data_IF_642671572284
#
_entry.id   IF_642671572284
#
_cell.length_a   1.000
_cell.length_b   1.000
_cell.length_c   1.000
_cell.angle_alpha   90.00
_cell.angle_beta   90.00
_cell.angle_gamma   90.00
#
_symmetry.space_group_name_H-M   'P 1'
#
loop_
_entity.id
_entity.type
_entity.pdbx_description
1 polymer ?
#
# COMPACT_ATOMS: atom_id res chain seq x y z
N UNK A 1 52.04 52.17 48.29
CA UNK A 1 50.74 51.89 48.73
C UNK A 1 49.81 51.47 47.23
N UNK A 2 50.56 50.81 46.12
CA UNK A 2 50.03 50.22 44.99
C UNK A 2 50.68 48.90 44.76
N UNK A 3 50.10 47.84 45.80
CA UNK A 3 50.21 46.67 45.38
C UNK A 3 49.25 45.86 46.23
N UNK A 4 48.36 46.02 45.71
CA UNK A 4 47.07 44.73 46.13
C UNK A 4 45.78 45.11 44.71
N UNK A 5 45.88 45.93 43.83
CA UNK A 5 45.68 46.45 42.51
C UNK A 5 44.71 45.00 41.41
N UNK A 6 46.46 44.41 41.62
CA UNK A 6 46.61 43.22 40.25
C UNK A 6 45.81 41.91 40.87
N UNK A 7 45.61 41.05 42.29
CA UNK A 7 45.20 40.44 42.17
C UNK A 7 43.98 39.93 42.24
N UNK A 8 43.16 40.97 42.18
CA UNK A 8 41.68 40.78 42.12
C UNK A 8 40.54 40.48 40.50
N UNK A 9 41.45 41.09 39.83
CA UNK A 9 41.30 41.08 38.30
C UNK A 9 41.29 39.94 37.89
N UNK A 10 42.56 39.19 37.91
CA UNK A 10 43.08 38.25 37.65
C UNK A 10 41.85 36.88 38.01
N UNK A 11 41.47 37.34 39.83
CA UNK A 11 40.43 36.01 40.01
C UNK A 11 38.92 36.20 39.36
N UNK A 12 38.67 37.53 39.16
CA UNK A 12 37.55 37.86 38.60
C UNK A 12 37.53 37.26 37.02
N UNK A 13 38.50 37.20 36.20
CA UNK A 13 38.63 36.65 34.85
C UNK A 13 38.61 35.37 35.02
N UNK A 14 39.14 34.53 35.76
CA UNK A 14 39.17 33.27 35.96
C UNK A 14 37.73 32.70 36.36
N UNK A 15 37.01 33.06 36.63
CA UNK A 15 35.90 33.01 37.14
C UNK A 15 34.40 33.13 36.27
N UNK A 16 34.90 34.49 35.43
CA UNK A 16 34.19 34.08 34.10
C UNK A 16 34.75 33.37 33.50
N UNK A 17 35.97 32.96 33.25
CA UNK A 17 36.12 31.86 32.16
C UNK A 17 35.67 30.67 32.80
N UNK A 18 35.69 29.90 34.06
CA UNK A 18 35.00 28.81 34.23
C UNK A 18 33.62 28.81 34.53
N UNK A 19 32.78 30.34 34.47
CA UNK A 19 31.04 29.94 34.40
C UNK A 19 30.65 29.90 32.79
N UNK A 20 31.97 30.52 31.93
CA UNK A 20 31.45 30.68 30.39
C UNK A 20 32.14 29.25 29.67
N UNK A 21 32.95 28.18 30.17
CA UNK A 21 33.43 27.05 30.21
C UNK A 21 32.16 26.60 30.92
N UNK A 22 31.52 26.46 31.80
CA UNK A 22 29.96 25.81 32.45
C UNK A 22 29.18 25.67 31.86
N UNK A 23 28.48 26.66 30.88
CA UNK A 23 27.28 27.59 30.19
C UNK A 23 28.19 26.77 28.73
N UNK A 24 28.88 26.91 28.30
CA UNK A 24 29.35 26.34 27.10
C UNK A 24 29.58 24.66 26.55
N UNK A 25 30.01 23.95 28.32
CA UNK A 25 29.76 22.78 28.34
C UNK A 25 28.01 22.12 28.08
N UNK A 26 27.17 23.19 28.92
CA UNK A 26 25.52 23.00 29.09
C UNK A 26 25.25 22.99 27.43
N UNK A 27 25.16 23.78 26.77
CA UNK A 27 24.96 23.99 25.48
C UNK A 27 25.15 23.31 24.57
N UNK A 28 26.50 22.75 24.28
CA UNK A 28 26.99 21.43 23.93
C UNK A 28 26.12 20.06 24.08
N UNK A 29 26.11 19.68 25.07
CA UNK A 29 25.40 18.33 25.73
C UNK A 29 24.07 18.28 25.07
N UNK A 30 23.76 19.70 25.63
CA UNK A 30 22.07 20.28 24.97
C UNK A 30 21.87 19.78 23.20
N UNK A 31 22.94 20.61 22.61
CA UNK A 31 23.37 20.66 21.36
C UNK A 31 23.39 19.02 20.83
N UNK A 32 23.89 18.11 21.31
CA UNK A 32 24.10 16.66 21.03
C UNK A 32 23.11 16.23 21.52
N UNK A 33 22.04 16.21 22.71
CA UNK A 33 21.24 15.25 23.20
C UNK A 33 20.15 15.66 22.61
N UNK A 34 19.87 16.98 21.88
CA UNK A 34 18.80 17.47 20.75
C UNK A 34 19.09 16.81 19.46
N UNK A 35 20.28 16.65 18.96
CA UNK A 35 20.44 16.24 17.57
C UNK A 35 20.25 14.47 17.66
N UNK A 36 20.19 13.42 18.53
CA UNK A 36 20.30 12.49 18.86
C UNK A 36 18.96 12.08 18.88
N UNK A 37 18.18 12.88 19.61
CA UNK A 37 16.48 12.98 19.84
C UNK A 37 16.00 13.38 18.16
N UNK A 38 16.34 13.85 17.62
CA UNK A 38 15.24 14.54 16.02
C UNK A 38 15.86 13.30 15.22
N UNK A 39 17.34 12.96 15.23
CA UNK A 39 17.72 11.87 14.54
C UNK A 39 16.86 10.80 14.55
N UNK A 40 16.63 10.25 15.80
CA UNK A 40 15.92 9.25 16.55
C UNK A 40 14.12 9.19 15.99
N UNK A 41 13.64 10.20 16.42
CA UNK A 41 12.10 10.63 16.12
C UNK A 41 11.97 10.93 14.68
N UNK A 42 12.77 11.65 14.01
CA UNK A 42 12.48 11.39 12.76
C UNK A 42 12.39 10.13 11.70
N UNK A 43 13.32 8.99 12.20
CA UNK A 43 13.36 7.67 11.91
C UNK A 43 12.23 7.13 12.24
N UNK A 44 11.83 7.17 13.67
CA UNK A 44 10.18 6.47 13.93
C UNK A 44 9.19 7.33 13.19
N UNK A 45 9.07 8.28 13.03
CA UNK A 45 8.53 8.83 12.24
C UNK A 45 8.01 8.78 10.74
N UNK A 46 9.26 8.62 10.01
CA UNK A 46 9.50 8.01 8.75
C UNK A 46 8.85 6.60 8.85
N UNK A 47 9.40 5.90 9.74
CA UNK A 47 9.10 4.34 8.98
C UNK A 47 7.56 3.92 9.74
N UNK A 48 6.70 4.88 11.15
CA UNK A 48 5.66 5.13 11.38
C UNK A 48 4.44 4.80 9.92
N UNK A 49 5.32 6.46 9.32
CA UNK A 49 4.76 6.92 7.72
C UNK A 49 4.39 5.57 7.00
N UNK A 50 5.99 4.95 6.28
CA UNK A 50 5.84 3.87 5.45
C UNK A 50 4.96 2.61 6.04
N UNK A 51 5.05 2.39 7.22
CA UNK A 51 3.73 1.18 8.26
C UNK A 51 2.43 1.40 7.62
N UNK A 52 1.84 2.84 8.00
CA UNK A 52 0.62 3.47 7.27
C UNK A 52 0.38 3.37 5.97
N UNK A 53 1.23 4.02 5.38
CA UNK A 53 0.90 3.58 3.97
C UNK A 53 1.00 2.51 3.27
N UNK A 54 1.55 1.23 4.15
CA UNK A 54 1.81 -0.03 3.18
C UNK A 54 0.26 -0.42 3.67
N UNK A 55 -0.35 -0.32 4.95
CA UNK A 55 -1.49 -0.96 5.55
C UNK A 55 -2.76 0.02 4.45
N UNK A 56 -2.45 0.91 4.03
CA UNK A 56 -3.17 1.97 3.42
C UNK A 56 -3.64 1.42 1.92
N UNK A 57 -2.30 1.08 1.43
CA UNK A 57 -2.02 0.90 0.06
C UNK A 57 -2.95 -0.54 0.22
N UNK A 58 -2.66 -1.70 1.10
CA UNK A 58 -3.41 -3.25 1.14
C UNK A 58 -4.56 -3.14 1.12
N UNK A 59 -5.16 -2.31 1.99
CA UNK A 59 -6.61 -2.00 2.03
C UNK A 59 -7.37 -1.87 0.75
N UNK A 60 -6.77 -0.64 -0.30
CA UNK A 60 -7.17 -0.37 -1.04
C UNK A 60 -7.01 -1.89 -2.28
N UNK A 61 -6.10 -2.27 -2.26
CA UNK A 61 -5.70 -3.75 -3.16
C UNK A 61 -7.01 -4.94 -2.44
N UNK A 62 -7.46 -4.56 -1.36
CA UNK A 62 -8.21 -5.71 -1.07
C UNK A 62 -9.67 -5.19 -1.54
N UNK A 63 -10.13 -4.24 -1.30
CA UNK A 63 -11.10 -2.97 -1.84
C UNK A 63 -11.34 -3.70 -3.13
N UNK A 64 -10.67 -3.09 -4.02
CA UNK A 64 -10.44 -3.24 -5.84
C UNK A 64 -10.24 -4.94 -6.52
N UNK A 65 -9.78 -5.71 -5.79
CA UNK A 65 -9.89 -6.89 -5.54
C UNK A 65 -10.86 -7.76 -5.73
N UNK A 66 -11.70 -7.39 -4.70
CA UNK A 66 -13.01 -7.72 -4.19
C UNK A 66 -14.33 -6.81 -5.23
N UNK A 67 -14.13 -5.52 -5.54
CA UNK A 67 -14.97 -5.06 -6.55
C UNK A 67 -15.06 -5.98 -8.27
N UNK A 68 -13.63 -6.02 -8.64
CA UNK A 68 -13.30 -7.11 -9.88
C UNK A 68 -13.80 -8.51 -9.56
N UNK A 69 -14.08 -9.36 -8.60
CA UNK A 69 -14.61 -10.54 -7.84
C UNK A 69 -15.98 -10.18 -7.93
N UNK A 70 -16.46 -9.14 -7.33
CA UNK A 70 -18.27 -9.06 -7.29
C UNK A 70 -18.29 -9.06 -9.25
N UNK A 71 -18.17 -7.76 -10.02
CA UNK A 71 -18.31 -7.65 -11.33
C UNK A 71 -17.93 -8.98 -12.34
N UNK A 72 -17.04 -9.80 -11.84
CA UNK A 72 -17.03 -11.16 -12.26
C UNK A 72 -18.32 -11.62 -12.46
N UNK A 73 -18.88 -11.93 -11.18
CA UNK A 73 -19.83 -12.87 -10.94
C UNK A 73 -20.50 -11.98 -11.24
N UNK A 74 -20.91 -11.02 -10.93
CA UNK A 74 -22.37 -10.38 -11.91
C UNK A 74 -22.67 -10.18 -13.39
N UNK A 75 -21.69 -10.60 -14.59
CA UNK A 75 -21.52 -10.50 -15.50
C UNK A 75 -21.77 -11.68 -16.15
N UNK A 76 -20.88 -12.91 -15.33
CA UNK A 76 -21.44 -14.07 -15.49
C UNK A 76 -23.01 -14.31 -15.32
N UNK A 77 -23.54 -13.93 -14.09
CA UNK A 77 -25.05 -13.79 -13.76
C UNK A 77 -26.07 -13.50 -14.87
N UNK A 78 -25.56 -11.79 -15.10
CA UNK A 78 -26.48 -11.23 -16.19
C UNK A 78 -26.47 -11.89 -17.65
N UNK A 79 -25.36 -12.75 -17.70
CA UNK A 79 -25.23 -13.16 -19.36
C UNK A 79 -25.66 -15.02 -19.00
N UNK A 80 -25.82 -14.79 -17.51
CA UNK A 80 -26.69 -16.41 -17.49
C UNK A 80 -28.41 -15.39 -18.02
N UNK A 81 -29.13 -14.71 -18.06
CA UNK A 81 -30.60 -14.44 -18.24
C UNK A 81 -30.50 -13.73 -19.54
N UNK A 82 -29.74 -12.77 -19.88
CA UNK A 82 -29.58 -12.06 -21.42
C UNK A 82 -28.68 -11.99 -21.86
N UNK A 83 -28.61 -12.06 -23.48
CA UNK A 83 -27.41 -11.99 -24.22
C UNK A 83 -27.06 -10.78 -23.95
N UNK A 84 -26.24 -10.43 -23.16
CA UNK A 84 -25.35 -8.74 -22.69
C UNK A 84 -24.57 -8.76 -23.97
N UNK A 85 -23.92 -7.19 -24.38
CA UNK A 85 -23.06 -6.84 -25.04
C UNK A 85 -21.73 -5.71 -24.11
N UNK A 86 -20.86 -5.35 -24.84
CA UNK A 86 -19.43 -5.30 -24.48
C UNK A 86 -19.55 -3.41 -24.24
N UNK A 87 -20.46 -2.61 -24.39
CA UNK A 87 -21.06 -1.66 -24.19
C UNK A 87 -22.14 -1.23 -22.86
N UNK A 88 -21.93 -1.95 -22.40
CA UNK A 88 -22.99 -1.63 -20.61
C UNK A 88 -21.94 -0.94 -20.04
N UNK A 89 -22.54 -0.07 -18.76
CA UNK A 89 -22.19 0.54 -17.94
C UNK A 89 -21.14 -0.69 -16.88
N UNK A 90 -22.00 -1.42 -17.02
CA UNK A 90 -21.57 -2.99 -15.59
C UNK A 90 -20.05 -2.91 -16.74
N UNK A 91 -20.08 -3.74 -17.82
CA UNK A 91 -18.86 -3.99 -18.40
C UNK A 91 -17.65 -2.73 -18.33
N UNK A 92 -17.90 -1.92 -18.40
CA UNK A 92 -16.76 -0.58 -18.50
C UNK A 92 -16.35 -0.56 -17.01
N UNK A 93 -17.31 -0.94 -16.25
CA UNK A 93 -16.70 -1.00 -14.60
C UNK A 93 -16.06 -2.09 -14.60
N UNK A 94 -16.07 -3.17 -15.16
CA UNK A 94 -15.51 -3.84 -15.09
C UNK A 94 -14.33 -4.25 -15.71
N UNK A 95 -14.25 -3.54 -16.69
CA UNK A 95 -12.95 -3.37 -17.36
C UNK A 95 -11.95 -2.32 -16.80
N UNK A 96 -12.70 -1.00 -16.09
CA UNK A 96 -11.99 -0.17 -14.97
C UNK A 96 -11.47 -0.75 -13.82
N UNK A 97 -11.95 -1.70 -13.33
CA UNK A 97 -11.34 -2.33 -12.35
C UNK A 97 -10.47 -3.47 -12.69
N UNK A 98 -10.18 -4.23 -13.82
CA UNK A 98 -9.26 -5.08 -14.03
C UNK A 98 -8.15 -4.35 -14.32
N UNK A 99 -8.07 -3.34 -15.07
CA UNK A 99 -7.18 -2.01 -15.41
C UNK A 99 -6.76 -1.58 -14.22
N UNK A 100 -7.12 -0.93 -12.90
CA UNK A 100 -6.62 -0.96 -11.77
C UNK A 100 -6.13 -2.14 -11.09
N UNK A 101 -6.34 -3.26 -11.33
CA UNK A 101 -5.71 -4.68 -10.80
C UNK A 101 -3.96 -4.54 -11.29
N UNK A 102 -3.98 -4.13 -12.39
CA UNK A 102 -2.54 -4.28 -13.70
C UNK A 102 -2.18 -2.92 -12.78
N UNK A 103 -2.06 -2.02 -12.35
CA UNK A 103 -1.71 -1.38 -11.91
C UNK A 103 -0.66 -1.07 -10.86
N UNK A 104 -2.16 -1.85 -9.79
CA UNK A 104 -1.71 -2.21 -8.33
C UNK A 104 -1.19 -3.26 -7.60
N UNK A 105 -1.57 -4.43 -8.45
CA UNK A 105 -1.06 -5.69 -8.08
C UNK A 105 0.41 -6.25 -8.15
N UNK A 106 0.60 -7.33 -7.18
CA UNK A 106 2.20 -8.11 -7.60
C UNK A 106 1.91 -9.08 -9.47
N UNK A 107 2.77 -9.09 -9.69
CA UNK A 107 2.66 -10.02 -10.90
C UNK A 107 1.66 -11.35 -10.66
N UNK A 108 1.92 -12.07 -9.64
CA UNK A 108 1.05 -13.15 -9.77
C UNK A 108 -0.65 -12.61 -9.74
N UNK A 109 -0.56 -11.87 -9.33
CA UNK A 109 -1.91 -11.03 -9.18
C UNK A 109 -2.87 -10.88 -10.65
N UNK A 110 -1.87 -9.61 -11.25
CA UNK A 110 -1.73 -9.29 -12.52
C UNK A 110 -2.10 -10.82 -13.64
N UNK A 111 -1.60 -11.69 -13.71
CA UNK A 111 -1.63 -12.68 -14.47
C UNK A 111 -3.04 -13.66 -14.41
N UNK A 112 -3.11 -14.32 -12.83
CA UNK A 112 -4.51 -14.08 -12.76
C UNK A 112 -5.70 -13.19 -12.89
N UNK A 113 -5.61 -12.44 -12.64
CA UNK A 113 -6.80 -11.16 -13.04
C UNK A 113 -7.02 -11.23 -14.80
N UNK A 114 -6.11 -11.46 -15.35
CA UNK A 114 -5.94 -11.66 -17.07
C UNK A 114 -6.51 -13.23 -17.42
N UNK A 115 -6.04 -14.13 -16.84
CA UNK A 115 -6.71 -15.46 -16.82
C UNK A 115 -8.57 -15.29 -16.48
N UNK A 116 -8.83 -14.75 -15.49
CA UNK A 116 -10.42 -14.32 -15.11
C UNK A 116 -10.88 -13.46 -16.07
N UNK A 117 -10.46 -12.29 -16.50
CA UNK A 117 -11.19 -11.20 -17.18
C UNK A 117 -10.88 -12.06 -19.00
N UNK A 118 -9.87 -12.71 -19.25
CA UNK A 118 -10.34 -13.21 -20.68
C UNK A 118 -11.09 -13.92 -20.41
N UNK A 119 -11.67 -15.56 -19.39
CA UNK A 119 -12.58 -16.47 -19.56
C UNK A 119 -13.91 -15.71 -19.40
N UNK A 120 -14.24 -14.91 -18.48
CA UNK A 120 -15.62 -13.98 -18.16
C UNK A 120 -16.16 -13.59 -20.04
N UNK A 121 -14.81 -12.63 -20.07
CA UNK A 121 -15.18 -12.10 -21.65
C UNK A 121 -15.55 -13.35 -22.58
N UNK A 122 -14.78 -14.12 -22.69
CA UNK A 122 -15.23 -16.02 -23.78
C UNK A 122 -16.96 -15.82 -23.24
N UNK A 123 -16.94 -15.78 -21.87
CA UNK A 123 -18.39 -16.13 -21.30
C UNK A 123 -19.45 -15.25 -22.10
N UNK A 124 -19.32 -13.86 -22.01
CA UNK A 124 -19.89 -12.65 -22.56
C UNK A 124 -19.94 -13.22 -24.33
N UNK A 125 -19.23 -13.76 -24.73
CA UNK A 125 -18.92 -13.71 -26.00
C UNK A 125 -19.92 -15.07 -26.63
N UNK A 126 -20.69 -16.03 -25.70
CA UNK A 126 -21.13 -16.88 -26.08
C UNK A 126 -22.36 -17.18 -26.77
N UNK A 127 -22.87 -17.18 -27.49
CA UNK A 127 -24.25 -16.96 -28.22
C UNK A 127 -25.21 -17.63 -27.94
N UNK A 128 -25.89 -17.25 -27.17
CA UNK A 128 -27.31 -17.79 -26.68
C UNK A 128 -27.96 -18.39 -27.82
N UNK A 129 -28.10 -18.07 -28.83
CA UNK A 129 -28.73 -18.33 -30.64
C UNK A 129 -28.70 -19.98 -30.15
N UNK A 130 -27.17 -20.52 -29.57
CA UNK A 130 -27.68 -22.14 -29.87
C UNK A 130 -26.40 -22.99 -29.13
N UNK A 131 -26.24 -22.60 -27.36
CA UNK A 131 -25.49 -23.09 -26.98
C UNK A 131 -26.08 -24.60 -26.77
N UNK A 132 -25.05 -25.53 -26.55
CA UNK A 132 -25.76 -26.71 -25.84
C UNK A 132 -25.33 -26.63 -24.19
N UNK A 133 -26.14 -26.86 -23.78
CA UNK A 133 -26.32 -26.61 -22.35
C UNK A 133 -25.14 -27.05 -21.37
N UNK A 134 -23.97 -28.26 -22.21
CA UNK A 134 -23.17 -28.50 -21.54
C UNK A 134 -21.60 -27.53 -21.98
N UNK A 135 -21.83 -27.01 -22.95
CA UNK A 135 -20.83 -26.04 -22.90
C UNK A 135 -21.13 -25.25 -22.54
N UNK A 136 -22.09 -24.31 -22.16
CA UNK A 136 -22.32 -23.67 -20.86
C UNK A 136 -21.95 -23.87 -19.47
N UNK A 137 -22.70 -25.28 -18.83
CA UNK A 137 -22.31 -25.25 -17.75
C UNK A 137 -20.90 -25.43 -17.20
N UNK A 138 -20.05 -25.90 -18.35
CA UNK A 138 -18.34 -25.97 -18.46
C UNK A 138 -17.73 -24.99 -18.84
N UNK A 139 -18.44 -23.80 -19.14
CA UNK A 139 -17.42 -22.96 -18.98
C UNK A 139 -17.85 -22.08 -17.57
N UNK A 140 -19.43 -21.79 -17.18
CA UNK A 140 -19.44 -21.37 -16.31
C UNK A 140 -18.61 -22.45 -14.71
N UNK A 141 -17.83 -23.59 -14.86
CA UNK A 141 -17.38 -24.13 -14.22
C UNK A 141 -15.97 -23.72 -14.28
N UNK A 142 -15.59 -23.33 -14.97
CA UNK A 142 -14.49 -22.79 -15.56
C UNK A 142 -14.00 -21.32 -14.76
N UNK A 143 -14.94 -20.53 -15.41
CA UNK A 143 -15.03 -19.10 -14.83
C UNK A 143 -15.03 -19.08 -13.19
N UNK A 144 -15.69 -20.36 -12.56
CA UNK A 144 -15.57 -20.46 -11.10
C UNK A 144 -14.28 -20.66 -10.51
N UNK A 145 -13.34 -21.68 -11.22
CA UNK A 145 -12.33 -21.88 -11.07
C UNK A 145 -11.08 -21.26 -10.93
N UNK A 146 -11.37 -20.61 -12.30
CA UNK A 146 -10.61 -19.07 -12.20
C UNK A 146 -10.57 -18.00 -10.94
N UNK A 147 -11.96 -17.61 -10.45
CA UNK A 147 -12.50 -16.81 -9.40
C UNK A 147 -11.45 -17.33 -8.07
N UNK A 148 -11.84 -18.92 -8.04
CA UNK A 148 -11.19 -19.56 -6.68
C UNK A 148 -9.65 -19.48 -6.42
N UNK A 149 -8.76 -19.45 -7.98
CA UNK A 149 -7.35 -19.21 -8.01
C UNK A 149 -7.06 -18.11 -8.07
N UNK A 150 -7.82 -16.89 -8.48
CA UNK A 150 -7.85 -15.46 -8.20
C UNK A 150 -8.18 -14.89 -6.79
N UNK A 151 -8.77 -15.48 -5.98
CA UNK A 151 -9.24 -15.16 -4.72
C UNK A 151 -7.95 -15.43 -3.76
N UNK A 152 -7.66 -17.18 -4.22
CA UNK A 152 -6.26 -17.22 -3.81
C UNK A 152 -4.98 -16.32 -3.72
N UNK A 153 -4.64 -16.33 -4.72
CA UNK A 153 -3.67 -15.18 -4.90
C UNK A 153 -3.69 -13.97 -4.49
N UNK A 154 -5.22 -13.33 -4.15
CA UNK A 154 -5.32 -11.83 -3.77
C UNK A 154 -5.30 -12.15 -2.26
N UNK A 155 -5.16 -13.13 -1.61
CA UNK A 155 -5.30 -13.14 -0.30
C UNK A 155 -3.97 -13.28 -0.06
N UNK A 156 -3.05 -14.02 -0.86
CA UNK A 156 -1.58 -13.51 -0.62
C UNK A 156 -1.37 -12.97 -0.42
N UNK A 157 -1.41 -11.54 -1.69
CA UNK A 157 -1.23 -10.57 -1.45
C UNK A 157 -1.32 -9.38 -0.48
N UNK A 158 -2.55 -9.99 -0.23
CA UNK A 158 -3.20 -8.88 1.17
C UNK A 158 -3.32 -8.95 2.19
N UNK A 159 -2.26 -10.12 2.48
CA UNK A 159 -1.94 -10.34 3.94
C UNK A 159 -0.42 -10.07 4.05
N UNK A 160 0.15 -9.46 3.54
CA UNK A 160 1.74 -8.96 3.35
C UNK A 160 1.89 -8.39 4.95
N UNK A 161 2.80 -8.58 5.87
CA UNK A 161 3.16 -7.58 6.81
C UNK A 161 4.12 -6.85 7.00
N UNK A 162 4.03 -5.50 7.13
CA UNK A 162 4.89 -4.87 7.09
C UNK A 162 6.33 -5.06 7.72
N UNK A 163 7.70 -5.12 6.97
CA UNK A 163 8.85 -5.81 6.80
C UNK A 163 9.87 -4.27 7.07
N UNK A 164 10.14 -4.13 8.10
CA UNK A 164 11.44 -2.59 8.13
C UNK A 164 12.83 -3.05 7.32
N UNK A 165 12.88 -2.83 6.50
CA UNK A 165 14.58 -3.03 5.35
C UNK A 165 15.13 -2.13 6.07
#
# INVERSE_FOLDING_TARGET
MLQSSFGGNLLTYLDVIDTAIKIGLGAFISAISGYVVLCKTNSHAVDKEKRERFYAINEEKKAMYVEFLSQSHQLVYEHIHVSSTFDTPEYFAYLKSYNHIQVIGSDDVRVKASELFDIVNQFILLNKNNPDESVYMAMRQDVNVKIGVFQAVAKIDTKQSYTVT
#
